data_IF_375540995640
#
_entry.id   IF_375540995640
#
_cell.length_a   1.000
_cell.length_b   1.000
_cell.length_c   1.000
_cell.angle_alpha   90.00
_cell.angle_beta   90.00
_cell.angle_gamma   90.00
#
_symmetry.space_group_name_H-M   'P 1'
#
loop_
_entity.id
_entity.type
_entity.pdbx_description
1 polymer ?
#
# COMPACT_ATOMS: atom_id res chain seq x y z
N UNK A 1 -9.35 14.21 9.86
CA UNK A 1 -9.60 13.09 9.15
C UNK A 1 -9.76 12.14 9.89
N UNK A 2 -10.23 10.25 9.30
CA UNK A 2 -9.78 9.23 9.98
C UNK A 2 -8.91 8.50 9.25
N UNK A 3 -7.83 8.36 10.02
CA UNK A 3 -6.75 7.80 9.49
C UNK A 3 -6.79 6.57 9.37
N UNK A 4 -8.01 5.72 9.61
CA UNK A 4 -8.27 4.34 9.56
C UNK A 4 -9.49 4.06 9.49
N UNK A 5 -10.22 3.28 8.53
CA UNK A 5 -11.56 3.24 8.07
C UNK A 5 -11.84 1.43 8.51
N UNK A 6 -13.32 1.84 9.47
CA UNK A 6 -13.73 0.37 9.39
C UNK A 6 -14.23 -0.51 8.12
N UNK A 7 -14.73 -1.90 7.91
CA UNK A 7 -15.24 -2.54 6.83
C UNK A 7 -16.37 -1.81 6.32
N UNK A 8 -17.24 -1.34 7.25
CA UNK A 8 -18.58 -0.89 6.61
C UNK A 8 -18.65 0.80 6.22
N UNK A 9 -17.35 1.10 5.82
CA UNK A 9 -16.88 2.67 5.46
C UNK A 9 -15.90 2.25 4.01
N UNK A 10 -16.10 1.30 3.72
CA UNK A 10 -15.07 0.90 2.80
C UNK A 10 -15.98 1.37 1.24
N UNK A 11 -17.30 0.88 1.24
CA UNK A 11 -17.87 1.27 0.29
C UNK A 11 -18.03 2.56 -0.09
N UNK A 12 -18.82 2.98 1.19
CA UNK A 12 -18.66 4.67 0.65
C UNK A 12 -17.51 5.32 0.93
N UNK A 13 -16.42 5.16 1.20
CA UNK A 13 -15.08 5.85 1.06
C UNK A 13 -14.47 5.72 -0.79
N UNK A 14 -15.32 4.32 -1.20
CA UNK A 14 -14.95 4.60 -2.74
C UNK A 14 -13.52 3.41 -3.44
N UNK A 15 -13.42 2.79 -4.11
CA UNK A 15 -12.60 1.96 -4.96
C UNK A 15 -11.04 2.50 -4.91
N UNK A 16 -10.97 4.11 -5.22
CA UNK A 16 -10.21 4.50 -5.69
C UNK A 16 -9.29 4.90 -4.31
N UNK A 17 -9.95 4.82 -3.00
CA UNK A 17 -9.11 5.07 -1.46
C UNK A 17 -8.63 3.85 -1.17
N UNK A 18 -9.71 2.46 -1.11
CA UNK A 18 -9.89 1.57 -0.34
C UNK A 18 -9.06 0.48 -1.26
N UNK A 19 -9.27 0.34 -2.54
CA UNK A 19 -8.17 -0.27 -3.86
C UNK A 19 -9.75 -1.76 -3.74
N UNK A 20 -9.33 -2.41 -4.75
CA UNK A 20 -9.87 -3.20 -5.20
C UNK A 20 -10.09 -4.63 -4.28
N UNK A 21 -8.91 -5.08 -3.75
CA UNK A 21 -9.27 -6.20 -2.59
C UNK A 21 -10.37 -5.84 -1.30
N UNK A 22 -9.72 -4.86 -0.67
CA UNK A 22 -10.44 -3.93 0.41
C UNK A 22 -12.45 -3.54 -0.12
N UNK A 23 -13.06 -3.46 -1.11
CA UNK A 23 -13.39 -2.76 -1.54
C UNK A 23 -14.76 -4.58 -1.88
N UNK A 24 -14.09 -4.69 -2.42
CA UNK A 24 -14.58 -6.47 -2.49
C UNK A 24 -15.16 -7.23 -1.41
N UNK A 25 -13.97 -7.35 -0.28
CA UNK A 25 -14.05 -7.76 1.08
C UNK A 25 -15.18 -6.82 1.61
N UNK A 26 -15.70 -5.41 1.55
CA UNK A 26 -16.75 -4.92 1.85
C UNK A 26 -17.83 -5.30 1.47
N UNK A 27 -18.17 -5.60 0.25
CA UNK A 27 -19.02 -5.93 -0.58
C UNK A 27 -19.91 -6.86 0.10
N UNK A 28 -19.03 -8.22 -0.15
CA UNK A 28 -19.01 -9.70 0.69
C UNK A 28 -19.36 -9.47 2.20
N UNK A 29 -18.80 -8.55 2.69
CA UNK A 29 -19.29 -8.11 4.13
C UNK A 29 -20.90 -7.80 4.35
N UNK A 30 -21.50 -7.04 3.36
CA UNK A 30 -22.13 -6.29 3.26
C UNK A 30 -23.21 -7.56 2.82
N UNK A 31 -23.06 -8.55 2.01
CA UNK A 31 -24.04 -9.68 1.97
C UNK A 31 -24.37 -10.24 2.62
N UNK A 32 -24.01 -10.71 4.37
CA UNK A 32 -23.83 -11.12 5.22
C UNK A 32 -23.25 -12.31 5.59
N UNK A 33 -22.21 -12.33 4.61
CA UNK A 33 -20.71 -13.26 4.57
C UNK A 33 -20.24 -13.06 6.27
N UNK A 34 -19.46 -14.11 6.96
CA UNK A 34 -18.66 -13.68 8.54
C UNK A 34 -17.18 -13.58 7.48
N UNK A 35 -17.01 -12.10 7.70
CA UNK A 35 -15.37 -11.42 7.35
C UNK A 35 -15.40 -11.38 8.65
N UNK A 36 -13.48 -11.80 8.69
CA UNK A 36 -13.01 -11.25 10.24
C UNK A 36 -12.86 -9.83 10.04
N UNK A 37 -12.92 -9.09 11.36
CA UNK A 37 -12.55 -7.92 11.42
C UNK A 37 -11.66 -6.83 10.86
N UNK A 38 -12.05 -6.51 10.02
CA UNK A 38 -11.13 -5.59 8.86
C UNK A 38 -10.77 -4.50 9.11
N UNK A 39 -9.69 -3.43 8.97
CA UNK A 39 -9.90 -2.21 9.14
C UNK A 39 -9.28 -1.45 7.74
N UNK A 40 -9.16 -0.17 6.97
CA UNK A 40 -8.05 0.13 5.86
C UNK A 40 -7.51 1.12 6.34
N UNK A 41 -6.09 1.42 5.74
CA UNK A 41 -5.56 2.76 5.99
C UNK A 41 -5.33 2.57 4.27
N UNK A 42 -6.25 4.00 4.20
CA UNK A 42 -6.63 4.24 2.94
C UNK A 42 -5.17 4.61 2.37
N UNK A 43 -5.56 5.00 0.60
CA UNK A 43 -4.40 5.41 -0.21
C UNK A 43 -4.54 6.85 -0.01
N UNK A 44 -4.84 7.88 0.73
CA UNK A 44 -4.66 9.20 1.05
C UNK A 44 -3.50 9.24 2.15
N UNK A 45 -3.48 8.45 3.11
CA UNK A 45 -2.69 8.06 4.50
C UNK A 45 -1.23 7.63 3.43
N UNK A 46 -1.27 6.87 2.84
CA UNK A 46 0.36 6.41 1.80
C UNK A 46 0.61 8.15 0.82
N UNK A 47 -0.35 8.73 0.24
CA UNK A 47 -0.03 10.29 0.03
C UNK A 47 0.70 11.09 0.77
N UNK A 48 -0.51 11.26 1.56
CA UNK A 48 0.20 12.29 2.81
C UNK A 48 1.83 11.24 3.86
N UNK A 49 2.12 10.44 3.68
CA UNK A 49 3.39 10.30 4.13
C UNK A 49 4.46 9.92 3.04
N UNK A 50 4.25 9.96 1.93
CA UNK A 50 5.10 10.15 1.02
C UNK A 50 5.68 12.04 0.66
N UNK A 51 4.71 12.60 0.65
CA UNK A 51 4.98 14.13 0.31
C UNK A 51 5.04 14.43 1.69
N UNK A 52 4.40 14.00 3.15
CA UNK A 52 5.30 14.82 4.73
C UNK A 52 6.49 14.33 4.89
N UNK A 53 7.02 13.32 4.13
CA UNK A 53 8.81 13.01 4.54
C UNK A 53 9.38 13.22 3.00
N UNK A 54 8.88 13.83 2.18
CA UNK A 54 9.90 14.33 1.14
C UNK A 54 10.28 13.43 0.46
N UNK A 55 9.38 11.58 0.30
CA UNK A 55 10.07 10.36 -0.07
C UNK A 55 9.48 10.65 -1.72
N UNK A 56 8.51 11.19 -2.04
CA UNK A 56 7.65 11.26 -3.37
C UNK A 56 8.63 12.21 -4.68
N UNK A 57 9.56 13.03 -3.80
CA UNK A 57 10.48 13.60 -4.73
C UNK A 57 11.81 12.49 -4.43
N UNK A 58 12.51 11.82 -3.75
CA UNK A 58 13.52 10.81 -4.19
C UNK A 58 13.05 9.60 -4.69
N UNK A 59 11.94 9.57 -4.85
CA UNK A 59 11.10 7.72 -5.48
C UNK A 59 11.39 8.76 -7.20
N UNK A 60 10.92 9.84 -7.39
CA UNK A 60 11.17 10.36 -8.74
C UNK A 60 11.89 10.56 -9.24
N UNK A 61 13.52 11.72 -8.78
CA UNK A 61 14.14 11.36 -8.87
C UNK A 61 15.13 9.71 -9.32
N UNK A 62 14.65 8.88 -8.44
CA UNK A 62 15.29 7.73 -9.00
C UNK A 62 14.82 6.84 -10.09
N UNK A 63 13.32 7.19 -10.56
CA UNK A 63 12.78 6.75 -11.72
C UNK A 63 12.90 7.71 -12.72
N UNK A 64 13.46 8.91 -12.75
CA UNK A 64 14.05 9.64 -14.13
C UNK A 64 15.13 9.54 -14.41
N UNK A 65 16.21 8.53 -13.74
CA UNK A 65 17.27 8.74 -14.19
C UNK A 65 17.71 8.47 -15.82
N UNK A 66 16.30 7.68 -16.08
CA UNK A 66 16.52 7.22 -17.60
C UNK A 66 15.13 6.74 -17.89
N UNK A 67 14.25 7.17 -19.49
CA UNK A 67 13.73 6.61 -19.22
C UNK A 67 13.23 5.03 -19.52
N UNK A 68 11.62 4.94 -18.07
CA UNK A 68 11.78 3.66 -18.11
C UNK A 68 11.62 2.35 -19.15
N UNK A 69 10.72 2.85 -20.35
CA UNK A 69 10.73 2.08 -21.36
C UNK A 69 11.83 1.76 -21.73
N UNK A 70 13.21 2.55 -21.52
CA UNK A 70 14.50 2.18 -22.17
C UNK A 70 15.23 1.35 -21.13
N UNK A 71 14.75 1.56 -19.82
CA UNK A 71 15.55 0.03 -18.69
C UNK A 71 15.23 -1.23 -19.23
N UNK A 72 16.81 -1.75 -18.85
CA UNK A 72 16.96 -3.01 -18.79
C UNK A 72 16.35 -3.66 -17.22
N UNK A 73 16.01 -5.01 -17.25
CA UNK A 73 15.59 -5.88 -16.10
C UNK A 73 16.84 -5.29 -14.95
N UNK A 74 17.76 -5.57 -15.18
CA UNK A 74 19.24 -4.78 -13.99
C UNK A 74 18.99 -3.61 -13.33
N UNK A 75 18.45 -2.52 -14.48
CA UNK A 75 18.58 -1.34 -14.12
C UNK A 75 16.98 -1.28 -12.91
N UNK A 76 16.25 -1.66 -13.65
CA UNK A 76 14.86 -1.86 -12.83
C UNK A 76 14.87 -2.58 -11.21
N UNK A 77 15.65 -3.33 -11.19
CA UNK A 77 15.63 -4.06 -10.11
C UNK A 77 16.39 -3.40 -9.46
N UNK A 78 17.61 -2.97 -9.84
CA UNK A 78 18.19 -1.67 -8.94
C UNK A 78 18.13 -0.09 -8.45
N UNK A 79 17.15 0.00 -9.17
CA UNK A 79 16.09 1.10 -8.93
C UNK A 79 14.93 0.57 -8.11
N UNK A 80 14.22 -0.46 -8.04
CA UNK A 80 13.41 -1.29 -7.09
C UNK A 80 14.18 -1.23 -5.79
N UNK A 81 15.04 -1.92 -5.28
CA UNK A 81 16.21 -2.19 -4.34
C UNK A 81 16.55 -0.47 -3.10
N UNK A 82 16.98 0.48 -4.59
CA UNK A 82 17.12 1.73 -3.46
C UNK A 82 15.78 1.97 -3.24
N UNK A 83 14.20 2.37 -4.19
CA UNK A 83 13.18 2.95 -3.78
C UNK A 83 12.55 2.16 -2.45
N UNK A 84 12.91 0.83 -2.66
CA UNK A 84 12.42 0.45 -1.54
C UNK A 84 12.94 0.71 -0.15
N UNK A 85 14.42 0.40 -0.20
CA UNK A 85 14.94 0.99 1.03
C UNK A 85 15.16 1.85 1.50
N UNK A 86 14.67 3.38 0.51
CA UNK A 86 13.86 4.80 1.14
C UNK A 86 12.35 4.60 1.76
N UNK A 87 11.93 3.64 1.36
CA UNK A 87 10.52 3.39 2.82
C UNK A 87 11.25 2.66 4.07
N UNK A 88 11.63 2.11 3.93
CA UNK A 88 12.45 0.98 5.31
C UNK A 88 13.35 2.51 6.01
N UNK A 89 13.70 3.43 5.35
CA UNK A 89 14.75 4.40 6.02
C UNK A 89 14.03 5.42 6.16
N UNK A 90 13.07 5.97 5.97
CA UNK A 90 11.67 7.06 5.99
C UNK A 90 11.17 7.28 6.83
N UNK A 91 11.07 7.56 7.85
CA UNK A 91 10.27 7.36 9.15
C UNK A 91 8.96 7.61 8.69
N UNK A 92 7.41 7.51 9.26
CA UNK A 92 6.39 7.86 9.44
C UNK A 92 6.15 9.02 10.08
N UNK A 93 5.68 10.04 9.73
CA UNK A 93 5.97 11.35 9.88
C UNK A 93 4.76 11.19 11.35
N UNK A 94 5.52 12.06 12.55
CA UNK A 94 4.79 11.98 13.57
C UNK A 94 3.45 11.88 14.24
N UNK A 95 2.84 12.52 13.38
CA UNK A 95 1.52 13.17 12.81
C UNK A 95 0.62 12.09 12.80
N UNK A 96 0.81 11.12 11.70
CA UNK A 96 0.43 9.89 11.16
C UNK A 96 0.68 8.73 12.03
N UNK A 97 1.93 8.52 12.10
CA UNK A 97 2.44 7.38 13.72
C UNK A 97 1.45 7.45 14.28
N UNK A 98 1.24 8.70 15.07
CA UNK A 98 0.24 8.57 16.19
C UNK A 98 -0.88 8.07 16.05
N UNK A 99 -1.54 8.98 15.25
CA UNK A 99 -3.05 8.18 14.57
C UNK A 99 -3.19 7.20 14.12
N UNK A 100 -2.54 6.49 13.72
CA UNK A 100 -2.29 4.96 12.90
C UNK A 100 -2.19 4.19 14.53
N UNK A 101 -1.23 4.84 15.58
CA UNK A 101 -0.39 3.96 16.35
C UNK A 101 -1.55 3.98 17.40
N UNK A 102 -2.38 4.56 17.86
CA UNK A 102 -3.54 5.16 18.90
C UNK A 102 -5.11 4.07 18.09
N UNK A 103 -5.61 4.13 16.90
CA UNK A 103 -6.06 3.28 16.32
C UNK A 103 -5.98 1.68 16.42
N UNK A 104 -4.57 1.41 16.02
CA UNK A 104 -4.09 -0.17 16.27
C UNK A 104 -3.88 -0.50 17.47
N UNK A 105 -3.12 -0.01 18.27
CA UNK A 105 -3.15 -0.52 19.51
C UNK A 105 -4.52 -0.39 20.23
N UNK A 106 -5.99 0.34 19.95
CA UNK A 106 -7.11 -0.08 20.43
C UNK A 106 -7.56 -1.13 20.11
N UNK A 107 -7.41 -1.45 18.66
CA UNK A 107 -8.22 -2.43 17.63
C UNK A 107 -7.71 -3.90 17.59
N UNK A 108 -6.65 -3.64 17.98
CA UNK A 108 -5.38 -5.36 18.19
C UNK A 108 -4.32 -4.92 18.42
N UNK A 109 -3.78 -4.25 19.43
CA UNK A 109 -3.41 -4.64 20.94
C UNK A 109 -2.04 -5.85 20.79
N UNK A 110 -2.33 -6.37 21.35
CA UNK A 110 -1.26 -7.68 20.93
C UNK A 110 -1.91 -9.21 20.02
N UNK A 111 -2.95 -9.08 19.67
CA UNK A 111 -3.89 -9.52 18.63
C UNK A 111 -3.15 -9.83 17.64
N UNK A 112 -2.37 -11.01 17.16
CA UNK A 112 -1.67 -11.24 15.33
C UNK A 112 -2.86 -10.55 14.40
N UNK A 113 -2.54 -10.22 13.27
CA UNK A 113 -3.00 -9.49 12.22
C UNK A 113 -2.30 -10.17 10.85
N UNK A 114 -3.16 -9.91 9.93
CA UNK A 114 -2.69 -9.95 8.24
C UNK A 114 -2.86 -8.51 8.16
N UNK A 115 -1.60 -8.68 7.13
CA UNK A 115 -1.57 -7.27 6.64
C UNK A 115 -1.25 -7.37 4.77
N UNK A 116 -2.08 -6.63 4.58
CA UNK A 116 -2.29 -7.03 2.68
C UNK A 116 -2.37 -5.71 2.04
N UNK A 117 -1.61 -5.52 0.79
CA UNK A 117 -2.31 -5.07 0.27
C UNK A 117 -3.40 -4.76 -0.80
N UNK A 118 -4.15 -3.60 -0.92
CA UNK A 118 -5.38 -3.25 -1.75
C UNK A 118 -5.02 -2.10 -2.96
N UNK A 119 -4.07 -1.81 -3.73
CA UNK A 119 -4.23 -1.08 -4.56
C UNK A 119 -5.66 -0.58 -5.75
N UNK A 120 -5.95 0.46 -5.97
CA UNK A 120 -7.09 1.24 -6.98
C UNK A 120 -5.82 0.45 -8.30
N UNK A 121 -6.87 -0.14 -9.03
CA UNK A 121 -6.49 -0.21 -10.44
C UNK A 121 -5.84 -1.64 -10.26
N UNK A 122 -5.91 -2.38 -9.21
CA UNK A 122 -5.27 -3.93 -8.92
C UNK A 122 -6.06 -5.11 -10.21
N UNK A 123 -7.34 -4.39 -9.83
CA UNK A 123 -8.66 -5.45 -10.77
C UNK A 123 -9.31 -4.70 -11.67
N UNK A 124 -8.39 -4.36 -13.01
CA UNK A 124 -9.08 -3.82 -14.06
C UNK A 124 -10.06 -4.53 -14.78
N UNK A 125 -11.08 -4.85 -15.60
CA UNK A 125 -11.01 -5.87 -16.47
C UNK A 125 -10.06 -6.18 -17.52
N UNK A 126 -9.42 -5.72 -17.95
CA UNK A 126 -7.97 -5.80 -18.79
C UNK A 126 -6.55 -6.32 -18.27
N UNK A 127 -6.53 -5.67 -16.73
CA UNK A 127 -5.31 -5.94 -15.99
C UNK A 127 -5.43 -6.66 -14.42
N UNK A 128 -5.22 -7.76 -13.94
CA UNK A 128 -4.65 -8.11 -12.81
C UNK A 128 -3.60 -8.16 -11.88
N UNK A 129 -3.72 -7.68 -10.40
CA UNK A 129 -2.37 -7.08 -10.02
C UNK A 129 -2.04 -8.72 -9.21
N UNK A 130 -2.72 -9.80 -9.34
CA UNK A 130 -2.74 -11.11 -8.34
C UNK A 130 -1.40 -11.45 -8.48
N UNK A 131 -1.08 -11.00 -6.60
CA UNK A 131 0.43 -11.81 -6.12
C UNK A 131 1.22 -10.86 -6.58
N UNK A 132 1.14 -10.07 -7.20
CA UNK A 132 2.80 -8.49 -7.16
C UNK A 132 2.72 -8.38 -6.09
N UNK A 133 2.17 -8.23 -5.12
CA UNK A 133 2.54 -6.72 -4.04
C UNK A 133 2.28 -7.56 -2.86
N UNK A 134 2.99 -7.34 -1.77
CA UNK A 134 3.21 -7.86 -0.71
C UNK A 134 2.32 -7.86 0.61
N UNK A 135 2.27 -9.15 1.16
CA UNK A 135 0.95 -9.34 2.29
C UNK A 135 2.02 -10.55 3.81
N UNK A 136 1.71 -10.24 4.85
CA UNK A 136 2.49 -10.01 5.73
C UNK A 136 1.24 -11.19 6.74
N UNK A 137 1.44 -12.34 7.42
CA UNK A 137 0.98 -12.97 8.21
C UNK A 137 1.14 -12.70 9.57
N UNK A 138 0.60 -12.84 10.58
CA UNK A 138 0.92 -13.34 12.16
C UNK A 138 1.80 -12.18 12.28
N UNK A 139 1.38 -10.80 12.26
CA UNK A 139 2.13 -9.61 12.74
C UNK A 139 1.42 -9.24 13.56
N UNK A 140 2.10 -9.15 15.36
CA UNK A 140 1.48 -8.49 16.20
C UNK A 140 2.18 -7.45 16.88
N UNK A 141 1.33 -6.62 17.48
CA UNK A 141 2.07 -4.96 18.41
C UNK A 141 1.86 -4.12 17.21
N UNK A 142 2.39 -3.07 17.38
CA UNK A 142 1.86 -1.62 16.88
C UNK A 142 3.28 -1.44 15.86
N UNK A 143 3.73 -0.89 16.37
CA UNK A 143 5.32 -0.84 15.86
C UNK A 143 5.73 -1.88 14.49
N UNK A 144 5.50 -3.23 14.55
CA UNK A 144 5.80 -4.36 13.68
C UNK A 144 4.90 -4.11 12.47
N UNK A 145 3.38 -3.97 13.17
CA UNK A 145 2.30 -3.21 12.23
C UNK A 145 2.43 -2.27 10.96
N UNK A 146 3.50 -0.84 11.72
CA UNK A 146 3.27 -0.20 11.22
C UNK A 146 4.66 -0.48 10.23
N UNK A 147 5.55 -1.07 10.76
CA UNK A 147 6.94 -1.67 9.85
C UNK A 147 6.26 -2.23 8.71
N UNK A 148 5.17 -2.98 8.94
CA UNK A 148 4.86 -3.99 7.40
C UNK A 148 3.93 -3.36 6.58
N UNK A 149 3.14 -2.16 7.38
CA UNK A 149 2.54 -0.98 6.24
C UNK A 149 3.14 -0.48 5.67
N UNK A 150 4.26 -0.37 5.90
CA UNK A 150 5.87 -0.02 4.89
C UNK A 150 6.24 -1.02 3.86
N UNK A 151 6.60 -1.79 4.43
CA UNK A 151 6.61 -2.86 3.51
C UNK A 151 5.47 -3.20 2.39
N UNK A 152 4.39 -2.82 3.02
CA UNK A 152 3.18 -3.24 1.48
C UNK A 152 3.54 -2.44 1.19
N UNK A 153 3.51 -0.81 1.39
CA UNK A 153 3.87 0.50 1.03
C UNK A 153 4.86 0.43 -0.35
N UNK A 154 6.16 -0.09 -0.10
CA UNK A 154 7.00 -0.29 -0.83
C UNK A 154 7.01 -1.53 -1.55
N UNK A 155 6.26 -2.18 -1.80
CA UNK A 155 5.74 -3.57 -2.30
C UNK A 155 5.26 -2.73 -4.02
N UNK A 156 4.78 -1.31 -3.65
CA UNK A 156 4.45 -0.73 -5.24
C UNK A 156 5.51 -0.53 -6.31
N UNK A 157 6.74 -0.73 -5.72
CA UNK A 157 7.98 -0.34 -6.15
C UNK A 157 8.98 -1.95 -6.04
N UNK A 158 8.64 -3.16 -6.23
CA UNK A 158 8.73 -4.55 -6.19
C UNK A 158 9.82 -4.25 -7.81
N UNK A 159 10.67 -5.21 -7.97
CA UNK A 159 11.03 -5.15 -9.37
C UNK A 159 10.27 -6.11 -9.83
N UNK A 160 9.32 -6.85 -9.92
CA UNK A 160 8.04 -7.47 -10.37
C UNK A 160 6.89 -6.25 -10.42
N UNK A 161 6.50 -5.87 -9.94
CA UNK A 161 5.55 -4.93 -9.71
C UNK A 161 5.67 -3.40 -10.74
N UNK A 162 7.08 -3.44 -10.91
CA UNK A 162 7.89 -2.40 -11.69
C UNK A 162 7.81 -2.96 -13.24
N UNK A 163 7.83 -4.33 -13.19
CA UNK A 163 8.36 -4.75 -14.80
C UNK A 163 6.82 -5.26 -15.05
N UNK A 164 6.44 -5.53 -14.31
CA UNK A 164 4.34 -5.77 -14.90
C UNK A 164 3.83 -4.38 -15.38
N UNK A 165 4.26 -3.44 -15.29
CA UNK A 165 3.75 -1.92 -15.02
C UNK A 165 4.72 -1.58 -16.76
N UNK A 166 5.73 -2.28 -16.74
CA UNK A 166 6.56 -1.75 -17.73
C UNK A 166 5.89 -2.62 -19.30
N UNK A 167 5.85 -4.08 -19.17
CA UNK A 167 5.06 -5.02 -20.14
C UNK A 167 3.67 -4.37 -20.81
N UNK A 168 2.94 -3.20 -19.59
CA UNK A 168 1.05 -3.01 -19.45
C UNK A 168 1.66 -1.85 -20.00
N UNK A 169 2.32 -1.18 -20.45
CA UNK A 169 2.62 0.69 -20.64
C UNK A 169 1.89 1.72 -19.77
N UNK A 170 2.15 0.85 -18.45
CA UNK A 170 1.02 1.46 -17.06
C UNK A 170 2.20 2.37 -16.64
N UNK A 171 1.39 3.56 -16.21
CA UNK A 171 1.79 4.88 -15.21
C UNK A 171 2.45 4.57 -14.08
N UNK A 172 4.02 4.83 -13.94
CA UNK A 172 4.79 4.24 -12.73
C UNK A 172 4.28 5.43 -11.48
N UNK A 173 3.86 6.68 -12.07
CA UNK A 173 4.40 8.12 -10.94
C UNK A 173 3.25 7.86 -10.24
N UNK A 174 2.38 7.35 -10.65
CA UNK A 174 0.68 7.89 -9.73
C UNK A 174 -0.02 6.89 -8.98
N UNK A 175 0.93 5.98 -9.06
CA UNK A 175 0.65 4.58 -8.19
C UNK A 175 0.24 4.53 -6.49
N UNK A 176 -0.88 4.56 -5.93
CA UNK A 176 -1.21 4.34 -4.35
C UNK A 176 -1.52 3.03 -3.66
N UNK A 177 -1.29 2.96 -2.62
CA UNK A 177 -1.61 1.86 -2.30
C UNK A 177 -2.45 2.52 -0.66
N UNK A 178 -3.41 1.57 -0.54
CA UNK A 178 -3.74 1.14 0.35
C UNK A 178 -3.83 -0.14 1.64
N UNK A 179 -4.20 -0.56 2.87
CA UNK A 179 -3.45 -1.27 3.59
C UNK A 179 -4.82 -2.05 4.35
N UNK A 180 -4.72 -3.38 4.33
CA UNK A 180 -5.99 -4.03 5.20
C UNK A 180 -5.63 -5.23 6.03
#
# INVERSE_FOLDING_TARGET
MRSILGIDTFVETGINQVGGKAFCLARIHDQGFDVPKTFCVPCRIFEAYVAESHLKDRILLEMNRKPFEQMRWEEIWDISLRIRNLFLTTPIPKNIRRSLSELLSRHYGKNPVAIRSSAPGEDDESTSFAGLHDSYLNVSGTDEILKHIKMVWSSLYSDAALLYRKELGLDIHTSQMAVV
#
